data_IF_883286965355
#
_entry.id   IF_883286965355
#
_cell.length_a   1.000
_cell.length_b   1.000
_cell.length_c   1.000
_cell.angle_alpha   90.00
_cell.angle_beta   90.00
_cell.angle_gamma   90.00
#
_symmetry.space_group_name_H-M   'P 1'
#
loop_
_entity.id
_entity.type
_entity.pdbx_description
1 polymer ?
#
# COMPACT_ATOMS: atom_id res chain seq x y z
N UNK A 1 16.48 2.09 18.33
CA UNK A 1 15.32 0.50 18.06
C UNK A 1 15.35 -0.46 20.03
N UNK A 2 14.08 -0.31 20.09
CA UNK A 2 14.07 -0.92 21.21
C UNK A 2 14.18 -2.88 21.02
N UNK A 3 14.64 -3.39 21.76
CA UNK A 3 14.74 -4.47 21.71
C UNK A 3 13.59 -5.21 22.53
N UNK A 4 13.28 -6.23 21.66
CA UNK A 4 11.74 -6.98 22.20
C UNK A 4 11.71 -8.01 23.12
N UNK A 5 13.42 -8.71 23.29
CA UNK A 5 13.32 -9.67 24.21
C UNK A 5 13.97 -9.54 25.47
N UNK A 6 13.95 -7.91 25.76
CA UNK A 6 14.07 -7.52 27.15
C UNK A 6 12.58 -7.17 27.73
N UNK A 7 11.59 -7.38 26.84
CA UNK A 7 10.43 -6.91 27.50
C UNK A 7 9.11 -7.66 27.06
N UNK A 8 9.73 -8.86 26.55
CA UNK A 8 8.61 -10.63 26.36
C UNK A 8 9.70 -11.19 26.97
N UNK A 9 8.94 -12.08 27.58
CA UNK A 9 9.59 -13.50 27.61
C UNK A 9 9.32 -14.27 26.35
N UNK A 10 10.38 -16.03 26.52
CA UNK A 10 10.26 -16.49 25.38
C UNK A 10 8.79 -16.80 24.92
N UNK A 11 7.88 -16.71 25.77
CA UNK A 11 6.74 -17.95 25.57
C UNK A 11 5.63 -16.93 25.62
N UNK A 12 5.92 -15.41 25.74
CA UNK A 12 4.97 -14.51 26.26
C UNK A 12 5.55 -13.61 24.16
N UNK A 13 6.73 -13.92 23.81
CA UNK A 13 6.90 -13.76 22.80
C UNK A 13 6.26 -14.63 21.43
N UNK A 14 6.35 -15.91 21.66
CA UNK A 14 6.19 -17.14 21.08
C UNK A 14 3.81 -16.90 20.74
N UNK A 15 3.69 -16.42 22.06
CA UNK A 15 2.04 -16.75 22.33
C UNK A 15 1.70 -15.18 21.26
N UNK A 16 2.15 -14.15 21.38
CA UNK A 16 2.19 -13.32 20.50
C UNK A 16 2.50 -13.29 18.78
N UNK A 17 3.32 -14.11 18.81
CA UNK A 17 3.50 -14.52 17.29
C UNK A 17 3.26 -15.76 16.47
N UNK A 18 2.01 -16.36 17.43
CA UNK A 18 1.48 -17.75 17.47
C UNK A 18 0.03 -17.09 15.84
N UNK A 19 0.04 -17.77 15.30
CA UNK A 19 -0.60 -17.64 14.26
C UNK A 19 -1.84 -19.05 13.97
N UNK A 20 -3.11 -18.02 13.56
CA UNK A 20 -3.97 -19.10 13.84
C UNK A 20 -5.25 -19.21 12.23
N UNK A 21 -4.60 -20.75 11.46
CA UNK A 21 -5.19 -20.31 10.16
C UNK A 21 -6.30 -20.39 10.15
N UNK A 22 -7.45 -21.00 11.39
CA UNK A 22 -8.60 -21.02 11.39
C UNK A 22 -9.08 -19.72 11.48
N UNK A 23 -8.65 -18.58 12.36
CA UNK A 23 -9.00 -16.98 12.30
C UNK A 23 -8.68 -16.71 10.89
N UNK A 24 -7.51 -17.16 10.19
CA UNK A 24 -6.76 -16.62 9.17
C UNK A 24 -8.26 -16.67 7.81
N UNK A 25 -8.79 -18.19 7.78
CA UNK A 25 -9.64 -18.80 6.85
C UNK A 25 -11.58 -17.90 7.27
N UNK A 26 -11.73 -17.20 9.25
CA UNK A 26 -12.90 -17.09 9.44
C UNK A 26 -12.59 -15.79 8.74
N UNK A 27 -11.91 -14.35 8.37
CA UNK A 27 -11.22 -13.27 8.24
C UNK A 27 -11.69 -13.07 6.95
N UNK A 28 -10.82 -14.05 5.92
CA UNK A 28 -11.14 -13.83 4.48
C UNK A 28 -12.50 -14.72 4.09
N UNK A 29 -13.01 -15.50 4.64
CA UNK A 29 -14.50 -16.36 4.34
C UNK A 29 -15.83 -15.14 5.11
N UNK A 30 -15.76 -14.52 6.02
CA UNK A 30 -16.69 -13.40 6.63
C UNK A 30 -16.61 -12.04 5.78
N UNK A 31 -15.37 -11.62 5.05
CA UNK A 31 -15.23 -10.38 4.43
C UNK A 31 -15.88 -10.48 3.10
N UNK A 32 -15.38 -12.04 2.55
CA UNK A 32 -16.17 -12.11 1.14
C UNK A 32 -17.49 -12.82 1.01
N UNK A 33 -17.86 -13.13 2.26
CA UNK A 33 -19.40 -13.17 2.53
C UNK A 33 -20.27 -12.00 2.54
N UNK A 34 -19.71 -11.00 3.21
CA UNK A 34 -20.24 -9.52 3.47
C UNK A 34 -20.58 -9.14 1.86
N UNK A 35 -19.59 -9.33 1.38
CA UNK A 35 -19.17 -8.62 -0.27
C UNK A 35 -20.64 -9.43 -1.09
N UNK A 36 -20.25 -10.53 -1.02
CA UNK A 36 -21.35 -11.27 -1.71
C UNK A 36 -23.08 -10.73 -1.03
N UNK A 37 -23.13 -10.89 0.15
CA UNK A 37 -24.27 -10.25 0.74
C UNK A 37 -25.00 -8.59 0.08
N UNK A 38 -23.61 -7.86 0.33
CA UNK A 38 -24.46 -6.78 -0.28
C UNK A 38 -24.40 -6.83 -1.57
N UNK A 39 -23.64 -7.31 -2.53
CA UNK A 39 -23.87 -7.46 -4.02
C UNK A 39 -25.11 -8.77 -4.05
N UNK A 40 -25.45 -9.06 -3.52
CA UNK A 40 -26.61 -9.87 -3.06
C UNK A 40 -27.69 -8.98 -3.16
N UNK A 41 -28.15 -8.24 -2.14
CA UNK A 41 -29.16 -7.29 -1.95
C UNK A 41 -29.18 -6.52 -2.48
N UNK A 42 -28.23 -5.69 -3.65
CA UNK A 42 -28.82 -4.72 -4.21
C UNK A 42 -29.30 -5.38 -5.85
N UNK A 43 -28.98 -6.46 -6.08
CA UNK A 43 -28.83 -6.84 -7.04
C UNK A 43 -30.63 -7.61 -6.99
N UNK A 44 -31.35 -8.10 -5.80
CA UNK A 44 -32.43 -8.65 -5.27
C UNK A 44 -33.45 -7.05 -5.01
N UNK A 45 -32.66 -6.35 -4.66
CA UNK A 45 -33.76 -4.90 -4.57
C UNK A 45 -33.23 -3.63 -5.15
N UNK A 46 -32.95 -3.37 -6.16
CA UNK A 46 -32.22 -2.11 -6.92
C UNK A 46 -32.88 -1.26 -6.43
N UNK A 47 -32.93 -0.46 -5.40
CA UNK A 47 -33.82 1.08 -4.88
C UNK A 47 -32.52 2.11 -4.21
N UNK A 48 -32.72 3.20 -4.01
CA UNK A 48 -32.02 4.04 -3.90
C UNK A 48 -31.53 4.08 -2.40
N UNK A 49 -32.40 3.62 -1.54
CA UNK A 49 -31.73 2.99 -0.29
C UNK A 49 -30.84 2.13 0.06
N UNK A 50 -30.87 0.78 -0.53
CA UNK A 50 -30.09 -0.54 -1.08
C UNK A 50 -28.88 -0.06 -1.62
N UNK A 51 -28.99 0.83 -2.58
CA UNK A 51 -27.80 1.55 -3.70
C UNK A 51 -26.99 2.64 -2.27
N UNK A 52 -27.22 3.11 -1.68
CA UNK A 52 -27.17 4.41 -0.63
C UNK A 52 -26.31 3.43 0.56
N UNK A 53 -27.02 2.46 0.94
CA UNK A 53 -26.34 1.20 1.78
C UNK A 53 -24.87 0.61 1.55
N UNK A 54 -25.24 0.22 0.28
CA UNK A 54 -23.74 -0.86 -0.47
C UNK A 54 -23.03 0.55 -0.99
N UNK A 55 -22.82 1.33 -1.32
CA UNK A 55 -21.61 2.79 -1.90
C UNK A 55 -21.34 3.02 -0.03
N UNK A 56 -22.08 2.99 1.14
CA UNK A 56 -21.70 2.87 1.87
C UNK A 56 -20.50 2.04 2.66
N UNK A 57 -21.06 0.58 2.90
CA UNK A 57 -20.54 -0.49 3.73
C UNK A 57 -19.53 -0.97 2.28
N UNK A 58 -19.62 -1.01 1.38
CA UNK A 58 -18.48 -2.27 0.48
C UNK A 58 -17.04 -1.54 0.05
N UNK A 59 -16.98 -0.44 0.32
CA UNK A 59 -16.00 0.86 0.31
C UNK A 59 -15.23 0.21 1.31
N UNK A 60 -16.12 -0.41 2.36
CA UNK A 60 -15.28 -0.58 3.99
C UNK A 60 -14.79 -2.17 3.50
N UNK A 61 -15.40 -3.08 2.79
CA UNK A 61 -14.72 -4.29 2.54
C UNK A 61 -13.98 -4.71 1.69
N UNK A 62 -14.04 -3.94 0.40
CA UNK A 62 -12.94 -3.75 -0.36
C UNK A 62 -11.66 -3.03 1.00
N UNK A 63 -11.44 -2.05 1.80
CA UNK A 63 -10.46 -1.89 2.51
C UNK A 63 -10.08 -2.74 3.65
N UNK A 64 -11.00 -3.79 4.05
CA UNK A 64 -10.90 -4.96 4.10
C UNK A 64 -9.89 -6.21 3.89
N UNK A 65 -10.16 -6.22 2.47
CA UNK A 65 -9.41 -6.80 1.47
C UNK A 65 -8.20 -6.72 1.76
N UNK A 66 -7.80 -5.19 1.43
CA UNK A 66 -6.71 -4.51 1.56
C UNK A 66 -5.68 -4.59 2.90
N UNK A 67 -6.03 -5.00 3.91
CA UNK A 67 -5.83 -4.97 5.00
C UNK A 67 -4.98 -7.02 5.61
N UNK A 68 -6.12 -7.61 4.63
CA UNK A 68 -5.97 -8.78 4.58
C UNK A 68 -4.49 -9.09 3.50
N UNK A 69 -4.95 -8.33 2.33
CA UNK A 69 -3.60 -8.18 1.68
C UNK A 69 -2.30 -7.88 2.18
N UNK A 70 -2.36 -7.11 2.93
CA UNK A 70 -0.84 -6.52 4.00
C UNK A 70 -0.66 -7.45 4.93
N UNK A 71 -1.32 -8.11 5.57
CA UNK A 71 -1.20 -9.09 6.77
C UNK A 71 -0.44 -10.51 5.88
N UNK A 72 -1.17 -10.58 4.70
CA UNK A 72 -0.35 -12.05 3.96
C UNK A 72 1.11 -11.19 3.32
N UNK A 73 1.18 -10.07 3.04
CA UNK A 73 2.43 -9.44 2.45
C UNK A 73 3.55 -9.71 3.94
N UNK A 74 2.93 -9.29 4.83
CA UNK A 74 3.89 -10.16 6.13
C UNK A 74 4.09 -11.37 6.56
N UNK A 75 3.29 -12.16 5.44
CA UNK A 75 3.54 -13.46 5.99
C UNK A 75 3.18 -14.07 7.42
N UNK A 76 2.35 -12.98 7.92
CA UNK A 76 1.51 -12.83 9.08
C UNK A 76 -0.06 -13.73 9.33
N UNK A 77 -0.70 -13.58 7.74
CA UNK A 77 -1.68 -13.98 8.11
C UNK A 77 -2.46 -15.58 8.48
N UNK A 78 -1.82 -16.27 7.28
CA UNK A 78 -1.80 -17.80 7.79
C UNK A 78 -0.16 -18.04 8.36
N UNK A 79 0.10 -19.12 9.05
CA UNK A 79 1.39 -20.12 9.41
C UNK A 79 2.08 -20.89 7.91
N UNK A 80 0.94 -20.67 7.00
CA UNK A 80 1.92 -21.45 5.90
C UNK A 80 2.11 -20.33 4.44
N UNK A 81 3.55 -19.75 4.16
CA UNK A 81 3.80 -19.15 3.13
C UNK A 81 3.18 -18.87 1.66
N UNK A 82 3.19 -19.89 1.63
CA UNK A 82 2.30 -20.52 0.24
C UNK A 82 0.81 -20.26 0.39
N UNK A 83 0.32 -20.62 1.23
CA UNK A 83 -0.99 -19.98 1.57
C UNK A 83 -1.10 -18.26 1.55
N UNK A 84 -0.76 -17.74 2.50
CA UNK A 84 -0.50 -16.20 2.56
C UNK A 84 -0.08 -15.79 0.69
N UNK A 85 0.92 -16.22 0.18
CA UNK A 85 0.64 -15.72 -1.40
C UNK A 85 -0.38 -16.23 -1.74
N UNK A 86 -0.87 -17.30 -2.10
CA UNK A 86 -2.05 -17.73 -3.13
C UNK A 86 -2.95 -16.91 -2.27
N UNK A 87 -3.69 -17.15 -1.23
CA UNK A 87 -4.67 -16.56 -0.95
C UNK A 87 -4.77 -14.86 -0.99
N UNK A 88 -3.55 -14.22 -0.58
CA UNK A 88 -3.18 -12.61 -0.76
C UNK A 88 -3.42 -12.14 -1.74
N UNK A 89 -2.46 -13.15 -2.49
CA UNK A 89 -2.90 -12.45 -4.34
C UNK A 89 -4.15 -12.46 -5.17
N UNK A 90 -5.02 -13.86 -4.78
CA UNK A 90 -6.45 -13.86 -5.83
C UNK A 90 -6.97 -13.63 -4.98
N UNK A 91 -7.66 -13.57 -3.39
CA UNK A 91 -8.50 -12.81 -3.10
C UNK A 91 -8.68 -11.96 -2.08
N UNK A 92 -7.07 -11.07 -1.52
CA UNK A 92 -7.50 -10.31 -1.43
C UNK A 92 -6.68 -8.93 -2.18
N UNK A 93 -5.81 -8.97 -2.68
CA UNK A 93 -4.67 -7.93 -3.48
C UNK A 93 -5.15 -7.87 -5.14
N UNK A 94 -5.82 -8.54 -5.91
CA UNK A 94 -6.88 -8.68 -7.16
C UNK A 94 -7.84 -8.43 -7.40
N UNK A 95 -8.83 -8.59 -6.64
CA UNK A 95 -10.51 -7.74 -5.94
C UNK A 95 -10.12 -6.60 -5.90
N UNK A 96 -8.96 -5.72 -5.19
CA UNK A 96 -8.49 -4.39 -4.78
C UNK A 96 -7.75 -4.16 -5.70
N UNK A 97 -7.43 -4.50 -6.80
CA UNK A 97 -6.96 -3.94 -7.98
C UNK A 97 -5.16 -3.71 -7.78
N UNK A 98 -4.60 -4.42 -6.54
CA UNK A 98 -3.47 -4.36 -6.46
C UNK A 98 -2.60 -5.99 -6.79
N UNK A 99 -1.67 -6.17 -6.75
CA UNK A 99 -0.80 -6.77 -6.92
C UNK A 99 0.21 -7.24 -5.65
N UNK A 100 0.37 -8.44 -4.57
CA UNK A 100 0.55 -8.57 -3.16
C UNK A 100 2.41 -8.63 -3.67
N UNK A 101 3.13 -8.62 -4.38
CA UNK A 101 4.82 -9.09 -4.58
C UNK A 101 4.88 -8.05 -4.32
N UNK A 102 4.66 -6.43 -5.30
CA UNK A 102 4.92 -5.44 -5.48
C UNK A 102 4.64 -4.83 -4.62
N UNK A 103 3.06 -4.57 -3.87
CA UNK A 103 2.82 -3.87 -2.65
C UNK A 103 3.75 -4.40 -1.57
N UNK A 104 4.50 -5.61 -1.14
CA UNK A 104 4.69 -6.27 -0.12
C UNK A 104 6.43 -5.66 -0.47
N UNK A 105 6.97 -5.91 -1.46
CA UNK A 105 8.19 -5.34 -1.75
C UNK A 105 8.66 -3.89 -1.08
N UNK A 106 7.85 -2.92 -1.90
CA UNK A 106 7.87 -1.86 -1.23
C UNK A 106 7.33 -1.49 -0.13
N UNK A 107 5.96 -1.95 0.64
CA UNK A 107 5.91 -2.04 2.18
C UNK A 107 6.92 -2.68 2.82
N UNK A 108 7.61 -3.32 3.17
CA UNK A 108 8.66 -4.39 3.59
C UNK A 108 9.75 -3.19 3.76
N UNK A 109 10.12 -2.33 2.78
CA UNK A 109 11.23 -1.34 2.30
C UNK A 109 10.71 0.03 3.38
N UNK A 110 9.43 0.27 3.09
CA UNK A 110 9.00 1.59 3.94
C UNK A 110 9.14 0.74 6.00
N UNK A 111 8.78 -0.12 6.07
CA UNK A 111 8.81 -0.67 7.56
C UNK A 111 10.17 -0.84 8.06
N UNK A 112 11.67 -1.25 6.84
CA UNK A 112 12.81 -1.09 7.49
C UNK A 112 13.27 0.10 7.60
N UNK A 113 12.87 1.23 6.37
CA UNK A 113 13.48 2.38 6.49
C UNK A 113 12.29 3.77 7.33
N UNK A 114 11.15 3.28 7.78
CA UNK A 114 10.54 4.18 8.10
C UNK A 114 10.52 5.46 9.34
N UNK A 115 10.63 6.58 8.80
CA UNK A 115 10.81 7.59 9.12
C UNK A 115 12.08 8.48 8.89
N UNK A 116 12.95 7.46 8.42
CA UNK A 116 14.19 7.73 7.36
C UNK A 116 14.10 8.88 6.05
N UNK A 117 15.18 9.57 5.46
CA UNK A 117 14.98 9.98 4.64
C UNK A 117 14.89 8.78 3.42
N UNK A 118 15.32 7.69 3.46
CA UNK A 118 14.78 6.81 2.71
C UNK A 118 13.66 6.38 2.53
N UNK A 119 12.40 6.69 3.42
CA UNK A 119 11.81 5.68 3.60
C UNK A 119 10.97 6.14 2.05
N UNK A 120 10.67 5.32 1.34
CA UNK A 120 9.65 5.19 0.25
C UNK A 120 8.36 5.88 0.20
N UNK A 121 7.78 5.70 1.60
CA UNK A 121 6.27 6.50 1.99
C UNK A 121 6.60 7.68 2.44
N UNK A 122 8.00 8.49 3.18
CA UNK A 122 8.05 9.71 3.54
C UNK A 122 6.91 10.87 2.75
N UNK A 123 7.03 10.97 1.88
CA UNK A 123 6.35 11.95 1.00
C UNK A 123 4.74 11.92 1.26
N UNK A 124 4.03 10.62 1.56
CA UNK A 124 2.93 10.71 2.74
C UNK A 124 2.74 11.39 3.74
N UNK A 125 3.45 11.16 4.13
CA UNK A 125 3.14 11.84 6.26
C UNK A 125 4.52 12.96 6.53
N UNK A 126 5.17 13.21 5.39
CA UNK A 126 5.85 14.44 6.04
C UNK A 126 5.25 15.89 6.38
N UNK A 127 4.08 15.89 5.54
CA UNK A 127 3.59 17.24 6.22
C UNK A 127 2.38 17.56 7.14
N UNK A 128 2.50 15.95 8.41
CA UNK A 128 1.96 15.99 8.81
C UNK A 128 1.87 16.96 10.29
N UNK A 129 1.37 17.95 11.17
CA UNK A 129 -0.14 18.06 10.56
C UNK A 129 -0.53 18.62 9.75
N UNK A 130 -1.54 17.89 9.03
CA UNK A 130 -1.74 19.21 8.00
C UNK A 130 -2.92 19.87 8.04
N UNK A 131 -2.88 20.99 7.43
CA UNK A 131 -3.79 22.72 7.11
C UNK A 131 -5.19 21.93 7.28
N UNK A 132 -6.54 22.31 7.57
CA UNK A 132 -8.11 21.90 7.59
C UNK A 132 -8.15 21.89 6.10
N UNK A 133 -7.39 22.72 5.41
CA UNK A 133 -7.95 23.38 4.20
C UNK A 133 -7.59 22.09 3.60
N UNK A 134 -6.16 21.77 3.46
CA UNK A 134 -5.70 20.78 2.55
C UNK A 134 -6.39 19.68 3.21
N UNK A 135 -6.67 19.35 3.80
CA UNK A 135 -7.47 18.21 4.80
C UNK A 135 -8.80 17.73 3.73
N UNK A 136 -9.63 19.13 3.67
CA UNK A 136 -10.42 19.38 2.90
C UNK A 136 -10.67 18.79 1.75
N UNK A 137 -9.71 19.39 0.72
CA UNK A 137 -9.88 19.50 0.05
C UNK A 137 -9.25 17.85 -0.61
N UNK A 138 -8.52 17.18 -0.10
CA UNK A 138 -8.37 15.85 -0.14
C UNK A 138 -9.43 14.83 -0.06
N UNK A 139 -10.36 15.19 0.92
CA UNK A 139 -11.63 14.47 1.92
C UNK A 139 -12.62 14.78 0.03
N UNK A 140 -12.92 16.00 -0.57
CA UNK A 140 -13.46 16.71 -1.68
C UNK A 140 -12.83 15.53 -2.73
N UNK A 141 -11.41 15.49 -3.19
CA UNK A 141 -10.84 14.87 -4.41
C UNK A 141 -11.22 13.27 -4.31
N UNK A 142 -11.19 12.85 -3.33
CA UNK A 142 -11.39 11.27 -2.66
C UNK A 142 -13.40 10.94 -2.72
N UNK A 143 -13.87 11.64 -2.65
CA UNK A 143 -14.82 11.63 -2.39
C UNK A 143 -15.76 11.96 -3.89
N UNK A 144 -15.59 12.49 -5.00
CA UNK A 144 -15.43 12.86 -6.42
C UNK A 144 -14.80 11.82 -7.29
N UNK A 145 -14.72 11.05 -6.64
CA UNK A 145 -13.42 9.68 -7.42
C UNK A 145 -12.33 10.32 -8.10
N UNK A 146 -11.92 11.29 -8.30
CA UNK A 146 -10.19 11.69 -8.88
C UNK A 146 -9.36 10.86 -8.63
N UNK A 147 -8.88 10.62 -7.31
CA UNK A 147 -7.93 9.60 -6.84
C UNK A 147 -8.43 7.96 -7.73
N UNK A 148 -9.79 7.69 -7.42
CA UNK A 148 -10.11 6.59 -7.98
C UNK A 148 -9.56 6.61 -9.61
N UNK A 149 -10.20 7.50 -10.08
CA UNK A 149 -10.04 7.33 -11.45
C UNK A 149 -8.56 7.73 -12.33
N UNK A 150 -7.83 8.03 -11.35
CA UNK A 150 -6.03 8.03 -11.67
C UNK A 150 -5.90 7.07 -11.46
N UNK A 151 -5.96 6.45 -10.53
CA UNK A 151 -5.93 4.89 -9.88
C UNK A 151 -6.20 4.19 -11.25
N UNK A 152 -7.18 3.96 -11.59
CA UNK A 152 -7.71 3.29 -13.09
C UNK A 152 -6.96 3.72 -14.11
N UNK A 153 -6.92 4.51 -14.75
CA UNK A 153 -5.60 4.95 -15.43
C UNK A 153 -4.19 4.51 -15.79
N UNK A 154 -3.72 4.75 -14.61
CA UNK A 154 -2.60 3.94 -14.16
C UNK A 154 -2.46 2.38 -15.03
N UNK A 155 -3.64 1.65 -13.44
CA UNK A 155 -3.52 0.03 -13.70
C UNK A 155 -3.39 -0.06 -15.13
N UNK A 156 -4.71 0.70 -16.03
CA UNK A 156 -4.93 0.52 -17.75
C UNK A 156 -3.54 0.94 -18.36
N UNK A 157 -2.98 2.01 -18.39
CA UNK A 157 -1.35 2.22 -18.96
C UNK A 157 -0.19 1.12 -18.85
N UNK A 158 -0.07 0.74 -16.99
CA UNK A 158 0.63 -0.22 -16.58
C UNK A 158 0.53 -2.17 -17.52
N UNK A 159 -1.24 -1.60 -18.35
CA UNK A 159 -1.88 -2.62 -19.11
C UNK A 159 -2.10 -3.77 -17.48
N UNK A 160 -3.50 -3.99 -17.81
CA UNK A 160 -4.21 -5.00 -17.04
C UNK A 160 -3.73 -6.48 -16.55
N UNK A 161 -2.38 -6.88 -17.83
CA UNK A 161 -1.90 -8.51 -17.22
C UNK A 161 -0.85 -7.89 -16.91
N UNK A 162 0.11 -6.32 -15.91
CA UNK A 162 0.89 -6.45 -15.28
C UNK A 162 0.41 -6.80 -14.00
N UNK A 163 -1.03 -6.95 -13.53
CA UNK A 163 -0.95 -7.47 -12.35
C UNK A 163 -1.18 -9.20 -12.41
N UNK A 164 -1.39 -9.75 -13.30
CA UNK A 164 -1.21 -11.33 -14.21
C UNK A 164 -0.19 -11.69 -14.35
N UNK A 165 1.05 -10.68 -14.52
CA UNK A 165 2.42 -11.28 -15.03
C UNK A 165 3.36 -10.95 -13.63
N UNK A 166 3.53 -12.00 -12.70
CA UNK A 166 4.67 -12.22 -11.54
C UNK A 166 3.85 -12.70 -10.59
N UNK A 167 3.72 -14.33 -10.10
CA UNK A 167 3.48 -15.22 -9.19
C UNK A 167 5.12 -15.24 -9.50
N UNK A 168 6.46 -14.51 -8.57
CA UNK A 168 7.91 -15.03 -8.60
C UNK A 168 7.85 -15.89 -7.32
N UNK A 169 8.27 -17.32 -7.50
CA UNK A 169 8.42 -17.90 -6.37
C UNK A 169 9.64 -17.24 -5.33
N UNK A 170 9.16 -17.01 -4.13
CA UNK A 170 9.46 -16.24 -2.90
C UNK A 170 10.15 -16.27 -2.59
N UNK A 171 11.73 -15.67 -2.94
CA UNK A 171 13.03 -15.93 -2.86
C UNK A 171 13.54 -15.91 -1.48
N UNK A 172 14.04 -17.03 -1.07
CA UNK A 172 14.33 -17.88 0.53
C UNK A 172 14.61 -16.63 1.26
N UNK A 173 14.04 -16.18 2.40
CA UNK A 173 14.69 -14.87 3.31
C UNK A 173 16.58 -15.44 2.85
N UNK A 174 16.88 -14.59 3.03
CA UNK A 174 18.59 -14.71 3.10
C UNK A 174 18.95 -15.02 5.17
N UNK A 175 19.83 -16.34 4.61
CA UNK A 175 20.76 -16.47 6.28
C UNK A 175 21.31 -15.28 6.49
N UNK A 176 21.45 -14.86 8.04
CA UNK A 176 21.97 -13.61 8.48
C UNK A 176 23.15 -14.46 8.19
N UNK A 177 24.19 -15.84 7.61
CA UNK A 177 25.30 -15.54 6.78
C UNK A 177 26.37 -15.32 5.52
N UNK A 178 25.00 -14.48 4.80
CA UNK A 178 25.36 -14.20 3.50
C UNK A 178 25.78 -12.59 3.37
N UNK A 179 25.71 -11.78 4.37
CA UNK A 179 25.70 -10.25 4.65
C UNK A 179 27.66 -10.63 4.09
N UNK A 180 28.38 -11.35 3.62
CA UNK A 180 29.76 -10.96 3.48
C UNK A 180 30.27 -11.50 2.25
N UNK A 181 29.84 -11.45 1.28
CA UNK A 181 30.30 -11.01 -0.41
C UNK A 181 30.02 -10.43 -1.59
N UNK A 182 30.89 -9.15 -1.82
CA UNK A 182 30.88 -8.83 -3.30
C UNK A 182 29.80 -7.40 -3.43
N UNK A 183 29.94 -6.46 -3.97
CA UNK A 183 31.56 -6.33 -4.72
C UNK A 183 30.79 -6.17 -6.01
N UNK A 184 30.65 -4.99 -6.75
CA UNK A 184 30.56 -4.83 -8.09
C UNK A 184 29.72 -4.95 -9.00
N UNK A 185 28.82 -3.97 -9.57
CA UNK A 185 28.78 -3.75 -11.08
C UNK A 185 27.37 -4.01 -11.61
N UNK A 186 26.55 -3.10 -12.33
CA UNK A 186 25.59 -3.84 -13.20
C UNK A 186 24.26 -2.92 -13.50
N UNK A 187 24.77 -1.35 -14.19
CA UNK A 187 23.85 -1.09 -15.10
C UNK A 187 22.16 -0.79 -14.95
N UNK A 188 22.18 0.51 -14.83
CA UNK A 188 20.68 1.49 -15.31
C UNK A 188 19.67 0.88 -15.72
N UNK A 189 18.70 -0.09 -15.54
CA UNK A 189 17.44 0.03 -16.46
C UNK A 189 16.11 -0.46 -15.09
N UNK A 190 16.61 0.13 -13.92
CA UNK A 190 15.27 0.14 -12.86
C UNK A 190 14.91 1.27 -12.30
N UNK A 191 14.94 2.36 -12.57
CA UNK A 191 14.78 3.56 -12.17
C UNK A 191 13.23 4.28 -12.62
N UNK A 192 12.48 2.71 -13.03
CA UNK A 192 10.99 3.38 -13.93
C UNK A 192 9.86 2.62 -13.27
N UNK A 193 10.45 1.46 -12.15
CA UNK A 193 9.47 0.51 -11.94
C UNK A 193 8.58 0.99 -10.09
N UNK A 194 9.28 1.94 -9.84
CA UNK A 194 9.56 2.58 -8.18
C UNK A 194 8.52 3.64 -8.05
N UNK A 195 7.66 4.14 -8.79
CA UNK A 195 6.59 5.51 -8.41
C UNK A 195 5.50 5.52 -8.16
N UNK A 196 4.60 4.29 -8.57
CA UNK A 196 3.54 4.39 -9.05
C UNK A 196 2.59 4.29 -8.54
N UNK A 197 2.19 3.62 -6.81
CA UNK A 197 1.02 2.52 -6.57
C UNK A 197 0.30 3.26 -4.92
N UNK A 198 1.35 4.03 -4.29
CA UNK A 198 0.37 4.84 -3.08
C UNK A 198 1.19 6.59 -3.02
N UNK A 199 2.71 7.18 -3.66
CA UNK A 199 3.26 8.20 -3.82
C UNK A 199 2.62 8.83 -4.61
N UNK A 200 2.16 8.27 -5.97
CA UNK A 200 1.80 9.22 -7.32
C UNK A 200 0.67 10.44 -7.11
N UNK A 201 -0.11 10.13 -6.30
CA UNK A 201 -1.80 10.73 -5.97
C UNK A 201 -0.96 12.39 -5.30
N UNK A 202 -0.28 11.95 -4.65
CA UNK A 202 0.31 13.36 -3.70
C UNK A 202 1.19 14.68 -4.27
N UNK A 203 1.98 14.17 -5.25
CA UNK A 203 2.89 14.76 -6.00
C UNK A 203 2.46 15.98 -7.21
N UNK A 204 1.31 16.36 -7.16
CA UNK A 204 0.94 17.51 -8.60
C UNK A 204 0.29 18.75 -8.12
N UNK A 205 -0.31 18.78 -6.62
CA UNK A 205 -0.60 20.16 -5.83
C UNK A 205 0.31 20.92 -5.44
N UNK A 206 1.31 20.25 -5.32
CA UNK A 206 2.75 21.61 -4.63
C UNK A 206 3.50 21.88 -5.63
N UNK A 207 3.30 21.24 -7.38
CA UNK A 207 3.79 22.39 -8.16
C UNK A 207 3.04 23.22 -8.46
N UNK A 208 1.77 23.40 -8.35
CA UNK A 208 0.72 24.51 -8.58
C UNK A 208 0.44 25.64 -7.64
N UNK A 209 1.09 25.42 -6.58
CA UNK A 209 1.20 26.51 -5.31
C UNK A 209 2.83 26.90 -5.38
N UNK A 210 3.79 26.18 -5.93
CA UNK A 210 5.09 26.75 -5.89
C UNK A 210 5.08 27.74 -6.76
N UNK A 211 4.31 27.53 -7.91
CA UNK A 211 3.68 28.97 -9.25
C UNK A 211 3.15 29.94 -8.72
N UNK A 212 2.76 30.32 -7.57
CA UNK A 212 2.24 30.97 -7.48
C UNK A 212 2.70 32.10 -6.35
N UNK A 213 3.98 31.74 -5.48
CA UNK A 213 4.93 32.36 -5.00
C UNK A 213 6.18 32.86 -5.61
N UNK A 214 6.60 32.35 -6.97
CA UNK A 214 7.40 32.87 -7.52
C UNK A 214 7.54 33.84 -8.55
N UNK A 215 6.39 34.48 -8.55
CA UNK A 215 6.37 35.46 -9.36
C UNK A 215 6.18 37.34 -8.76
N UNK A 216 5.89 37.12 -7.49
CA UNK A 216 6.49 38.28 -6.03
C UNK A 216 7.57 38.44 -5.86
N UNK A 217 8.49 38.48 -6.43
CA UNK A 217 9.93 39.39 -5.77
C UNK A 217 10.92 38.80 -7.29
N UNK A 218 10.64 39.92 -8.30
CA UNK A 218 12.07 40.28 -8.99
C UNK A 218 12.90 40.77 -8.31
N UNK A 219 14.22 40.18 -8.75
CA UNK A 219 15.51 40.85 -8.06
C UNK A 219 17.14 39.50 -8.44
N UNK A 220 17.72 39.97 -8.98
CA UNK A 220 19.06 39.37 -9.18
C UNK A 220 19.41 38.32 -8.92
N UNK A 221 19.98 37.10 -10.64
CA UNK A 221 21.02 36.18 -10.07
C UNK A 221 22.23 36.44 -9.30
N UNK A 222 23.06 35.99 -8.46
CA UNK A 222 24.42 36.03 -7.80
C UNK A 222 24.77 34.27 -7.01
N UNK A 223 25.71 33.38 -8.06
CA UNK A 223 26.72 33.74 -7.18
C UNK A 223 26.91 32.01 -6.46
N UNK A 224 27.37 31.42 -6.56
CA UNK A 224 28.14 30.51 -5.89
C UNK A 224 27.70 28.87 -4.82
N UNK A 225 28.05 27.69 -5.20
CA UNK A 225 28.94 27.35 -4.92
C UNK A 225 28.09 26.00 -4.08
N UNK A 226 28.08 25.02 -4.13
CA UNK A 226 28.58 23.80 -3.25
C UNK A 226 29.76 23.63 -2.44
N UNK A 227 29.24 23.26 -0.67
CA UNK A 227 29.63 22.28 0.31
C UNK A 227 28.83 21.60 0.37
#
# INVERSE_FOLDING_TARGET
MIKIKEHLSDAEREQVLRRSNLHAWWQVLSTWSEIGLLLALVSAFPNPLTLLLVWILLPGRQLGLSVLMHEAGHNTLFADRRLNQWIGQWLCALPTLNDLNAYATGHLNHHRLAGTPEDPDLANYRAYPVHPESFRRKVIRDLSGQTGAKLLIGVFERGALSLWRRVPRWPRAPRQTDCRAGGAGGTAHGLRCWLGVVGMVWHLDDLLHAGCQAQASGGACGGARCQ
#
